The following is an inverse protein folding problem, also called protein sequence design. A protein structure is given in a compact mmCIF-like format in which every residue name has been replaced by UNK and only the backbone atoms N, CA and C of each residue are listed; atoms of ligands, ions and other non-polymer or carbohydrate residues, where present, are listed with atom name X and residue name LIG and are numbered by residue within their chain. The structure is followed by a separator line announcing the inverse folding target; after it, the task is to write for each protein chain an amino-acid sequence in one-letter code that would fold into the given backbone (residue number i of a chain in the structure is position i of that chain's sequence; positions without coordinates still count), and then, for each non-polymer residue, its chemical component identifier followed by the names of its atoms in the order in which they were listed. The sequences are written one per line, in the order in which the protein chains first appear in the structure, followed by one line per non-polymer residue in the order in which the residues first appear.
data_IF_124037493488
#
_entry.id   IF_124037493488
#
_cell.length_a   1.000
_cell.length_b   1.000
_cell.length_c   1.000
_cell.angle_alpha   90.00
_cell.angle_beta   90.00
_cell.angle_gamma   90.00
#
_symmetry.space_group_name_H-M   'P 1'
#
loop_
_entity.id
_entity.type
_entity.pdbx_description
1 polymer ?
#
# COMPACT_ATOMS: atom_id res chain seq x y z
N UNK A 1 -33.23 -23.91 -21.53
CA UNK A 1 -32.89 -23.07 -20.98
C UNK A 1 -30.88 -22.55 -21.14
N UNK A 2 -30.14 -21.71 -22.09
CA UNK A 2 -29.24 -21.15 -22.28
C UNK A 2 -28.69 -21.55 -20.84
N UNK A 3 -27.69 -22.55 -20.78
CA UNK A 3 -26.39 -22.51 -19.82
C UNK A 3 -25.89 -21.12 -19.96
N UNK A 4 -26.36 -20.14 -19.41
CA UNK A 4 -25.16 -18.79 -18.92
C UNK A 4 -24.13 -18.95 -19.16
N UNK A 5 -23.33 -17.82 -18.98
CA UNK A 5 -21.74 -17.71 -18.56
C UNK A 5 -21.86 -18.60 -17.48
N UNK A 6 -22.38 -18.52 -16.57
CA UNK A 6 -21.59 -19.28 -15.05
C UNK A 6 -22.13 -20.75 -15.23
N UNK A 7 -22.51 -21.43 -16.89
CA UNK A 7 -23.08 -22.74 -16.52
C UNK A 7 -22.25 -22.96 -17.31
N UNK A 8 -21.45 -22.10 -18.15
CA UNK A 8 -20.08 -23.30 -19.13
C UNK A 8 -18.88 -22.70 -18.02
N UNK A 9 -18.76 -21.59 -16.98
CA UNK A 9 -17.76 -21.93 -16.28
C UNK A 9 -17.96 -23.34 -15.24
N UNK A 10 -19.07 -23.36 -15.02
CA UNK A 10 -19.06 -24.41 -13.77
C UNK A 10 -18.84 -25.87 -14.72
N UNK A 11 -19.41 -25.85 -15.79
CA UNK A 11 -19.36 -27.21 -16.90
C UNK A 11 -17.75 -27.47 -16.86
N UNK A 12 -17.03 -25.86 -17.19
CA UNK A 12 -15.59 -26.19 -17.42
C UNK A 12 -14.85 -26.55 -15.96
N UNK A 13 -15.11 -25.95 -14.99
CA UNK A 13 -14.93 -26.37 -13.64
C UNK A 13 -15.00 -27.65 -13.39
N UNK A 14 -16.06 -28.13 -13.89
CA UNK A 14 -16.52 -29.94 -13.44
C UNK A 14 -15.01 -30.58 -14.42
N UNK A 15 -14.88 -30.33 -16.05
CA UNK A 15 -13.96 -31.41 -16.49
C UNK A 15 -12.77 -31.07 -16.25
N UNK A 16 -12.21 -29.71 -15.73
CA UNK A 16 -11.40 -29.66 -14.69
C UNK A 16 -11.24 -30.63 -13.62
N UNK A 17 -11.85 -30.88 -12.84
CA UNK A 17 -11.89 -31.58 -11.88
C UNK A 17 -12.21 -33.17 -11.85
N UNK A 18 -12.35 -33.33 -13.09
CA UNK A 18 -12.72 -35.02 -13.67
C UNK A 18 -11.92 -35.18 -14.00
N UNK A 19 -10.48 -34.47 -14.62
CA UNK A 19 -9.01 -34.45 -15.16
C UNK A 19 -8.25 -34.74 -14.29
N UNK A 20 -8.35 -34.36 -12.75
CA UNK A 20 -7.90 -34.55 -12.18
C UNK A 20 -7.56 -35.59 -11.06
N UNK A 21 -6.65 -36.78 -11.15
CA UNK A 21 -6.55 -37.91 -10.79
C UNK A 21 -6.73 -38.18 -9.04
N UNK A 22 -7.60 -39.43 -8.58
CA UNK A 22 -7.83 -39.56 -7.31
C UNK A 22 -6.93 -39.28 -6.17
N UNK A 23 -5.61 -39.13 -6.72
CA UNK A 23 -4.23 -39.17 -5.74
C UNK A 23 -4.31 -37.52 -5.59
N UNK A 24 -4.90 -36.62 -5.65
CA UNK A 24 -4.52 -34.80 -5.93
C UNK A 24 -4.91 -34.54 -4.50
N UNK A 25 -4.18 -34.69 -3.47
CA UNK A 25 -4.75 -34.19 -1.71
C UNK A 25 -4.16 -32.64 -1.82
N UNK A 26 -4.98 -31.54 -1.68
CA UNK A 26 -4.90 -30.49 -1.21
C UNK A 26 -4.49 -29.25 -2.54
N UNK A 27 -3.36 -30.29 -3.40
CA UNK A 27 -3.04 -29.28 -4.47
C UNK A 27 -3.75 -28.74 -5.51
N UNK A 28 -4.89 -29.65 -5.85
CA UNK A 28 -5.56 -29.32 -6.89
C UNK A 28 -6.84 -28.10 -6.85
N UNK A 29 -7.16 -28.37 -5.41
CA UNK A 29 -8.00 -27.16 -5.53
C UNK A 29 -7.59 -25.69 -5.93
N UNK A 30 -6.41 -25.34 -5.55
CA UNK A 30 -5.92 -24.29 -6.44
C UNK A 30 -5.91 -24.34 -7.97
N UNK A 31 -5.08 -25.65 -8.48
CA UNK A 31 -5.41 -25.35 -9.74
C UNK A 31 -6.82 -25.23 -10.82
N UNK A 32 -7.74 -26.00 -10.01
CA UNK A 32 -9.13 -25.87 -10.50
C UNK A 32 -9.76 -24.22 -10.26
N UNK A 33 -9.15 -23.32 -9.17
CA UNK A 33 -9.44 -22.06 -8.62
C UNK A 33 -9.03 -20.77 -9.91
N UNK A 34 -7.51 -21.36 -10.30
CA UNK A 34 -6.51 -21.05 -11.05
C UNK A 34 -7.27 -20.39 -12.67
N UNK A 35 -7.41 -21.97 -13.42
CA UNK A 35 -7.75 -22.51 -14.32
C UNK A 35 -9.52 -21.84 -14.63
N UNK A 36 -10.06 -21.85 -13.31
CA UNK A 36 -11.43 -21.42 -13.65
C UNK A 36 -11.80 -20.08 -13.86
N UNK A 37 -10.84 -19.23 -12.73
CA UNK A 37 -10.28 -17.68 -13.39
C UNK A 37 -9.90 -17.11 -14.32
N UNK A 38 -8.75 -18.26 -15.17
CA UNK A 38 -8.36 -17.32 -16.42
C UNK A 38 -9.41 -17.91 -17.54
N UNK A 39 -10.35 -18.88 -17.26
CA UNK A 39 -11.71 -19.27 -18.32
C UNK A 39 -12.19 -18.02 -17.91
N UNK A 40 -12.69 -17.90 -16.85
CA UNK A 40 -13.53 -16.30 -16.57
C UNK A 40 -13.06 -15.67 -17.15
N UNK A 41 -11.55 -15.00 -16.98
CA UNK A 41 -10.79 -13.70 -17.84
C UNK A 41 -11.51 -14.12 -19.25
N UNK A 42 -11.07 -15.00 -19.77
CA UNK A 42 -11.12 -14.81 -21.36
C UNK A 42 -12.40 -14.66 -21.64
N UNK A 43 -13.34 -15.33 -21.25
CA UNK A 43 -14.88 -15.18 -21.57
C UNK A 43 -15.61 -13.96 -21.19
N UNK A 44 -14.84 -13.09 -20.03
CA UNK A 44 -15.25 -11.48 -19.74
C UNK A 44 -14.95 -10.63 -20.76
N UNK A 45 -13.93 -11.09 -21.60
CA UNK A 45 -13.44 -9.86 -22.86
C UNK A 45 -14.63 -9.55 -23.69
N UNK A 46 -15.35 -10.57 -24.07
CA UNK A 46 -16.52 -10.78 -25.09
C UNK A 46 -17.86 -9.91 -24.79
N UNK A 47 -18.00 -10.29 -23.20
CA UNK A 47 -19.47 -10.13 -22.43
C UNK A 47 -19.80 -8.37 -23.49
N UNK A 48 -21.36 -8.20 -23.24
CA UNK A 48 -22.02 -7.25 -23.17
C UNK A 48 -21.42 -6.26 -21.95
N UNK A 49 -21.61 -4.79 -22.32
CA UNK A 49 -20.80 -3.89 -21.22
C UNK A 49 -21.47 -3.84 -19.93
N UNK A 50 -22.99 -4.30 -19.62
CA UNK A 50 -23.85 -4.41 -19.10
C UNK A 50 -23.66 -5.14 -18.05
N UNK A 51 -22.92 -6.60 -18.65
CA UNK A 51 -22.56 -7.93 -17.69
C UNK A 51 -21.10 -8.00 -17.43
N UNK A 52 -20.33 -7.35 -18.24
CA UNK A 52 -18.88 -6.38 -17.58
C UNK A 52 -19.07 -5.77 -16.47
N UNK A 53 -19.55 -5.00 -16.38
CA UNK A 53 -20.46 -4.13 -14.81
C UNK A 53 -20.66 -5.04 -13.99
N UNK A 54 -21.54 -5.76 -13.93
CA UNK A 54 -22.03 -6.49 -13.11
C UNK A 54 -20.71 -7.47 -12.66
N UNK A 55 -20.00 -7.58 -13.10
CA UNK A 55 -19.23 -8.58 -12.76
C UNK A 55 -17.85 -8.15 -12.47
N UNK A 56 -18.03 -6.54 -12.81
CA UNK A 56 -16.56 -5.91 -11.82
C UNK A 56 -17.20 -5.70 -10.33
N UNK A 57 -18.39 -5.13 -10.26
CA UNK A 57 -19.34 -4.99 -9.60
C UNK A 57 -19.46 -5.91 -7.98
N UNK A 58 -19.53 -7.27 -8.67
CA UNK A 58 -19.21 -8.38 -8.19
C UNK A 58 -17.82 -8.42 -7.31
N UNK A 59 -16.76 -7.91 -8.18
CA UNK A 59 -15.51 -8.67 -8.06
C UNK A 59 -14.95 -7.58 -6.96
N UNK A 60 -15.34 -5.80 -6.80
CA UNK A 60 -15.64 -4.89 -6.22
C UNK A 60 -15.90 -5.24 -4.90
N UNK A 61 -17.37 -5.57 -4.98
CA UNK A 61 -17.65 -6.52 -3.57
C UNK A 61 -16.92 -7.41 -2.69
N UNK A 62 -16.51 -8.72 -3.53
CA UNK A 62 -15.67 -9.19 -2.90
C UNK A 62 -14.21 -8.72 -2.20
N UNK A 63 -13.51 -8.09 -2.39
CA UNK A 63 -12.74 -7.57 -1.93
C UNK A 63 -12.80 -6.36 -1.17
N UNK A 64 -13.18 -4.85 -1.41
CA UNK A 64 -13.85 -3.85 -0.50
C UNK A 64 -14.86 -4.26 0.55
N UNK A 65 -14.05 -3.74 1.63
CA UNK A 65 -15.45 -3.55 2.62
C UNK A 65 -16.53 -2.56 2.41
N UNK A 66 -15.91 -1.28 1.89
CA UNK A 66 -16.41 -0.23 1.52
C UNK A 66 -15.93 0.59 0.70
N UNK A 67 -16.46 1.60 -0.58
CA UNK A 67 -16.11 2.26 -1.33
C UNK A 67 -16.97 3.73 -1.75
N UNK A 68 -16.63 4.90 -1.84
CA UNK A 68 -17.49 5.87 -2.23
C UNK A 68 -16.83 6.79 -3.26
N UNK A 69 -17.29 7.22 -4.61
CA UNK A 69 -17.34 7.81 -5.48
C UNK A 69 -17.63 9.05 -5.19
N UNK A 70 -16.79 9.85 -6.04
CA UNK A 70 -17.00 11.46 -5.96
C UNK A 70 -17.91 12.01 -6.26
N UNK A 71 -18.43 12.93 -5.89
CA UNK A 71 -20.25 13.12 -6.40
C UNK A 71 -19.91 14.42 -7.64
N UNK A 72 -18.84 15.40 -7.82
CA UNK A 72 -18.56 15.79 -8.81
C UNK A 72 -17.17 15.66 -9.80
N UNK A 73 -17.04 14.59 -9.51
CA UNK A 73 -15.54 13.17 -10.27
C UNK A 73 -14.52 14.45 -10.03
N UNK A 74 -14.02 14.57 -9.18
CA UNK A 74 -12.97 14.72 -8.73
C UNK A 74 -11.51 13.63 -8.83
N UNK A 75 -10.47 13.87 -9.52
CA UNK A 75 -9.46 13.39 -9.52
C UNK A 75 -8.65 13.14 -8.58
N UNK A 76 -9.09 12.88 -7.29
CA UNK A 76 -8.46 12.28 -6.44
C UNK A 76 -9.15 11.33 -5.48
N UNK A 77 -8.31 10.19 -5.03
CA UNK A 77 -8.60 9.08 -4.43
C UNK A 77 -8.08 8.73 -2.72
N UNK A 78 -8.52 8.40 -2.25
CA UNK A 78 -7.94 8.00 -0.68
C UNK A 78 -8.48 6.28 -0.29
N UNK A 79 -7.24 5.83 0.19
CA UNK A 79 -7.35 4.73 0.23
C UNK A 79 -6.82 4.14 1.74
N UNK A 80 -7.34 2.67 2.29
CA UNK A 80 -7.09 2.52 3.64
C UNK A 80 -6.73 0.63 3.14
N UNK A 81 -5.95 0.47 2.92
CA UNK A 81 -5.33 -1.13 2.22
C UNK A 81 -4.97 -2.10 3.56
N UNK A 82 -4.72 -1.32 4.90
CA UNK A 82 -4.63 -1.76 6.20
C UNK A 82 -5.33 -1.98 7.55
N UNK A 83 -6.38 -1.54 6.68
CA UNK A 83 -7.31 -0.88 7.80
C UNK A 83 -8.25 -2.16 8.66
N UNK A 84 -8.50 -2.91 8.47
CA UNK A 84 -9.19 -4.32 9.21
C UNK A 84 -8.40 -4.69 10.63
N UNK A 85 -9.44 -4.50 11.78
CA UNK A 85 -8.96 -4.81 12.77
C UNK A 85 -8.83 -6.27 12.77
N UNK A 86 -7.89 -6.95 13.70
CA UNK A 86 -7.93 -8.43 13.95
C UNK A 86 -9.35 -8.89 14.08
N UNK A 87 -9.70 -10.32 13.42
CA UNK A 87 -11.14 -10.78 13.55
C UNK A 87 -10.85 -12.02 15.01
N UNK A 88 -11.51 -12.34 15.28
CA UNK A 88 -11.54 -13.20 16.49
C UNK A 88 -11.05 -14.15 16.37
N UNK A 89 -10.91 -14.98 15.13
CA UNK A 89 -9.71 -16.26 14.78
C UNK A 89 -8.44 -15.64 14.64
N UNK A 90 -8.16 -14.18 14.30
CA UNK A 90 -6.57 -13.37 15.00
C UNK A 90 -6.10 -13.68 16.20
N UNK A 91 -7.27 -12.93 16.75
CA UNK A 91 -7.31 -12.97 18.09
C UNK A 91 -6.75 -14.19 19.52
N UNK A 92 -7.19 -15.25 18.66
CA UNK A 92 -7.38 -16.43 19.53
C UNK A 92 -5.68 -16.82 19.40
N UNK A 93 -4.97 -16.80 18.02
CA UNK A 93 -3.99 -17.24 17.32
C UNK A 93 -3.11 -16.36 18.24
N UNK A 94 -3.09 -15.04 18.10
CA UNK A 94 -2.00 -14.00 19.02
C UNK A 94 -2.13 -14.56 20.10
N UNK A 95 -2.90 -14.27 21.19
CA UNK A 95 -3.02 -14.89 22.69
C UNK A 95 -2.71 -16.63 22.94
N UNK A 96 -3.03 -17.47 22.10
CA UNK A 96 -2.09 -18.52 21.99
C UNK A 96 -1.11 -18.83 21.78
N UNK A 97 -0.62 -18.02 21.67
CA UNK A 97 1.66 -18.03 21.48
C UNK A 97 1.54 -16.99 22.51
N UNK A 98 0.98 -16.55 23.91
CA UNK A 98 1.63 -15.88 24.91
C UNK A 98 1.09 -16.95 25.83
N UNK A 99 2.30 -17.49 26.96
CA UNK A 99 2.42 -18.39 27.66
C UNK A 99 0.90 -17.80 28.67
N UNK A 100 0.83 -17.16 29.17
CA UNK A 100 -0.45 -16.89 29.96
C UNK A 100 -1.82 -16.61 29.18
N UNK A 101 -1.61 -17.25 27.97
CA UNK A 101 -3.48 -17.47 27.21
C UNK A 101 -3.34 -18.70 26.10
N UNK A 102 -1.95 -19.56 26.76
CA UNK A 102 -1.53 -20.59 25.85
C UNK A 102 -2.96 -22.16 26.11
N UNK A 103 -3.16 -22.16 27.14
CA UNK A 103 -4.09 -22.99 27.57
C UNK A 103 -6.09 -22.64 27.75
N UNK A 104 -5.97 -21.11 27.61
CA UNK A 104 -7.23 -20.79 27.49
C UNK A 104 -8.00 -21.19 26.27
N UNK A 105 -9.84 -21.68 26.64
CA UNK A 105 -10.13 -22.45 25.47
C UNK A 105 -10.92 -21.23 24.47
N UNK A 106 -10.43 -21.21 23.49
CA UNK A 106 -10.94 -20.72 22.08
C UNK A 106 -12.11 -20.18 21.82
N UNK A 107 -13.13 -20.87 22.59
CA UNK A 107 -14.30 -20.57 22.58
C UNK A 107 -14.89 -19.30 23.92
N UNK A 108 -13.70 -19.63 24.87
CA UNK A 108 -14.04 -18.15 25.50
C UNK A 108 -13.26 -17.11 24.91
N UNK A 109 -12.22 -17.14 24.43
CA UNK A 109 -11.73 -15.99 23.71
C UNK A 109 -12.38 -15.26 22.78
N UNK A 110 -13.11 -16.32 21.73
CA UNK A 110 -14.03 -15.93 20.53
C UNK A 110 -15.54 -15.17 21.40
N UNK A 111 -15.90 -15.67 22.50
CA UNK A 111 -16.97 -15.34 22.66
C UNK A 111 -16.74 -13.57 23.49
N UNK A 112 -15.78 -12.92 24.05
CA UNK A 112 -15.33 -11.80 24.50
C UNK A 112 -14.78 -11.11 23.76
N UNK A 113 -14.12 -11.43 22.64
CA UNK A 113 -14.20 -11.06 21.32
C UNK A 113 -14.70 -10.26 20.52
N UNK A 114 -15.80 -11.13 20.14
CA UNK A 114 -17.34 -10.35 19.63
C UNK A 114 -18.22 -9.84 20.76
N UNK A 115 -18.18 -10.04 21.93
CA UNK A 115 -19.50 -8.84 22.89
C UNK A 115 -18.20 -7.71 22.71
N UNK A 116 -16.90 -7.70 23.13
CA UNK A 116 -16.08 -6.23 22.35
C UNK A 116 -16.42 -5.88 21.41
N UNK A 117 -16.21 -6.27 20.08
CA UNK A 117 -16.67 -5.91 19.03
C UNK A 117 -17.83 -5.05 18.99
N UNK A 118 -18.99 -5.68 18.65
CA UNK A 118 -19.97 -5.61 19.40
C UNK A 118 -20.28 -4.01 19.87
N UNK A 119 -19.81 -4.14 21.39
CA UNK A 119 -19.70 -3.01 22.20
C UNK A 119 -18.82 -1.96 21.65
N UNK A 120 -18.14 -1.93 20.62
CA UNK A 120 -17.35 -0.80 19.96
C UNK A 120 -18.15 -0.27 18.55
N UNK A 121 -18.87 -1.29 17.92
CA UNK A 121 -19.89 -0.80 17.27
C UNK A 121 -20.87 -0.45 17.39
N UNK A 122 -21.66 -0.45 18.55
CA UNK A 122 -22.91 0.05 19.22
C UNK A 122 -22.15 1.66 19.97
N UNK A 123 -21.15 1.57 20.13
CA UNK A 123 -20.29 3.39 20.36
C UNK A 123 -19.85 4.32 19.43
N UNK A 124 -19.79 3.19 18.15
CA UNK A 124 -19.18 4.17 17.00
C UNK A 124 -20.95 4.41 16.44
N UNK A 125 -21.54 3.73 16.53
CA UNK A 125 -23.31 4.04 15.83
C UNK A 125 -23.80 5.56 16.28
N UNK A 126 -23.59 5.33 17.86
CA UNK A 126 -23.92 6.20 18.66
C UNK A 126 -23.39 7.73 18.44
N UNK A 127 -21.86 7.85 18.31
CA UNK A 127 -21.15 8.50 18.38
C UNK A 127 -19.88 8.52 17.04
N UNK A 128 -20.25 8.83 15.83
CA UNK A 128 -19.36 8.56 14.80
C UNK A 128 -18.34 9.21 15.08
N UNK A 129 -18.05 10.31 15.38
CA UNK A 129 -16.87 11.26 15.51
C UNK A 129 -15.67 10.61 16.71
N UNK A 130 -16.26 9.69 17.40
CA UNK A 130 -15.72 9.20 18.62
C UNK A 130 -14.20 8.85 17.99
N UNK A 131 -13.38 9.05 18.72
CA UNK A 131 -11.78 7.59 17.99
C UNK A 131 -11.92 6.99 19.05
N UNK A 132 -11.63 5.67 18.20
CA UNK A 132 -11.66 4.09 18.45
C UNK A 132 -10.91 4.41 20.08
N UNK A 133 -9.27 5.22 19.84
CA UNK A 133 -8.46 4.87 21.17
C UNK A 133 -9.43 5.57 22.14
N UNK A 134 -9.96 6.26 22.63
CA UNK A 134 -10.81 6.81 23.31
C UNK A 134 -12.20 5.74 23.67
N UNK A 135 -12.21 4.83 22.70
CA UNK A 135 -13.24 4.27 23.00
C UNK A 135 -12.86 2.77 23.71
N UNK A 136 -11.60 2.18 23.03
CA UNK A 136 -10.31 1.41 23.94
C UNK A 136 -10.23 1.58 25.13
N UNK A 137 -9.62 2.60 24.93
CA UNK A 137 -9.01 2.89 26.68
C UNK A 137 -10.46 3.36 27.83
N UNK A 138 -11.96 3.94 27.42
CA UNK A 138 -13.30 3.80 27.95
C UNK A 138 -13.61 1.99 28.86
N UNK A 139 -13.18 1.13 27.16
CA UNK A 139 -13.70 0.14 27.39
C UNK A 139 -12.36 -1.27 28.24
N UNK A 140 -11.51 -0.16 28.03
CA UNK A 140 -10.36 -0.80 28.56
C UNK A 140 -10.34 -0.60 30.61
N UNK A 141 -10.98 0.66 30.82
CA UNK A 141 -11.45 0.72 32.03
C UNK A 141 -12.88 0.02 32.51
N UNK A 142 -13.46 0.02 31.61
CA UNK A 142 -14.81 -0.59 32.23
C UNK A 142 -14.77 -2.04 32.08
N UNK A 143 -13.54 -3.03 31.79
CA UNK A 143 -13.23 -4.17 31.88
C UNK A 143 -12.16 -4.66 32.81
N UNK A 144 -11.68 -3.57 33.81
CA UNK A 144 -10.02 -3.69 34.22
C UNK A 144 -9.93 -4.77 35.14
N UNK A 145 -10.83 -5.55 35.47
CA UNK A 145 -10.90 -6.68 36.37
C UNK A 145 -10.67 -7.86 34.87
N UNK A 146 -10.77 -7.75 33.96
CA UNK A 146 -10.92 -8.58 33.18
C UNK A 146 -9.64 -8.78 32.25
N UNK A 147 -8.95 -9.30 32.78
CA UNK A 147 -7.37 -9.16 31.96
C UNK A 147 -7.56 -10.08 30.54
N UNK A 148 -8.50 -10.46 30.41
CA UNK A 148 -8.60 -11.35 28.90
C UNK A 148 -9.29 -10.10 28.29
N UNK A 149 -10.55 -10.35 28.52
CA UNK A 149 -10.59 -8.61 28.07
C UNK A 149 -10.00 -7.55 27.39
N UNK A 150 -9.61 -7.02 28.53
CA UNK A 150 -7.66 -5.72 28.50
C UNK A 150 -7.22 -6.16 27.14
N UNK A 151 -6.99 -7.61 27.49
CA UNK A 151 -5.66 -8.43 26.12
C UNK A 151 -6.35 -8.45 25.00
N UNK A 152 -7.39 -8.73 24.96
CA UNK A 152 -8.30 -8.60 23.75
C UNK A 152 -8.59 -7.18 23.21
N UNK A 153 -8.71 -6.00 23.98
CA UNK A 153 -8.77 -4.40 23.79
C UNK A 153 -7.48 -3.87 23.33
N UNK A 154 -6.44 -4.42 24.15
CA UNK A 154 -5.09 -4.20 23.56
C UNK A 154 -4.61 -4.60 22.12
N UNK A 155 -4.72 -6.12 22.19
CA UNK A 155 -4.67 -6.16 20.62
C UNK A 155 -5.28 -5.94 19.32
N UNK A 156 -6.73 -5.31 20.06
CA UNK A 156 -7.43 -4.74 18.75
C UNK A 156 -7.26 -3.19 18.61
N UNK A 157 -6.11 -2.10 19.62
CA UNK A 157 -5.67 -1.40 19.24
C UNK A 157 -4.14 -1.56 19.23
N UNK A 158 -3.42 -2.41 18.48
CA UNK A 158 -2.28 -2.91 17.85
C UNK A 158 -2.70 -2.89 16.01
N UNK A 159 -3.87 -3.23 15.93
CA UNK A 159 -4.27 -3.10 13.98
C UNK A 159 -4.16 -1.37 14.26
N UNK A 160 -3.82 -1.41 12.89
CA UNK A 160 -4.12 -0.09 12.01
C UNK A 160 -5.58 0.19 11.64
N UNK A 161 -6.51 0.18 12.77
CA UNK A 161 -7.93 0.20 12.41
C UNK A 161 -7.60 2.07 12.54
N UNK A 162 -8.92 2.34 12.02
CA UNK A 162 -8.67 4.46 11.69
C UNK A 162 -8.36 4.68 10.56
N UNK A 163 -7.23 4.07 9.64
CA UNK A 163 -6.99 5.18 8.47
C UNK A 163 -7.81 4.43 7.48
N UNK A 164 -8.45 3.50 7.81
CA UNK A 164 -10.49 3.63 7.13
C UNK A 164 -11.48 4.55 7.15
N UNK A 165 -11.73 5.15 8.79
CA UNK A 165 -12.30 5.99 8.40
C UNK A 165 -11.93 7.46 8.59
N UNK A 166 -10.45 8.02 8.80
CA UNK A 166 -9.70 8.41 8.32
C UNK A 166 -9.67 8.92 6.11
N UNK A 167 -9.74 7.87 5.55
CA UNK A 167 -9.84 7.98 4.33
C UNK A 167 -10.91 8.27 4.46
N UNK A 168 -12.15 7.62 4.46
CA UNK A 168 -13.41 8.01 4.42
C UNK A 168 -13.85 9.27 4.72
N UNK A 169 -13.31 9.83 5.57
CA UNK A 169 -13.87 11.27 6.55
C UNK A 169 -12.86 12.63 5.50
N UNK A 170 -11.91 12.02 5.20
CA UNK A 170 -10.82 13.02 4.19
C UNK A 170 -11.38 12.92 2.44
N UNK A 171 -11.99 11.83 2.32
CA UNK A 171 -12.56 11.68 0.97
C UNK A 171 -13.83 12.67 0.82
N UNK A 172 -14.94 12.20 1.86
CA UNK A 172 -16.05 13.10 2.26
C UNK A 172 -15.51 14.39 2.30
N UNK A 173 -14.81 15.10 2.92
CA UNK A 173 -14.31 16.28 3.02
C UNK A 173 -13.92 17.32 1.83
N UNK A 174 -12.93 16.25 0.54
CA UNK A 174 -12.25 16.83 -0.46
C UNK A 174 -13.54 16.21 -1.63
N UNK A 175 -14.35 15.91 -1.41
CA UNK A 175 -14.81 15.60 -2.81
C UNK A 175 -14.26 14.25 -3.25
N UNK A 176 -13.51 13.52 -2.63
CA UNK A 176 -12.51 12.72 -3.39
C UNK A 176 -13.32 11.34 -3.27
N UNK A 177 -12.91 10.04 -4.11
CA UNK A 177 -13.34 8.76 -4.41
C UNK A 177 -12.82 8.26 -3.48
N UNK A 178 -13.00 7.15 -2.65
CA UNK A 178 -11.90 6.09 -1.66
C UNK A 178 -12.80 4.94 -1.73
N UNK A 179 -11.91 4.25 -1.33
CA UNK A 179 -12.28 2.18 -0.85
C UNK A 179 -11.17 1.85 0.13
N UNK A 180 -12.13 1.06 1.28
CA UNK A 180 -11.40 0.28 1.95
C UNK A 180 -11.48 -1.35 2.03
N UNK A 181 -10.11 -1.59 2.32
CA UNK A 181 -9.98 -3.22 2.14
C UNK A 181 -11.07 -4.13 2.96
N UNK A 182 -11.68 -5.25 2.30
CA UNK A 182 -12.30 -6.50 3.16
C UNK A 182 -11.47 -7.01 4.34
N UNK A 183 -10.28 -7.21 3.78
CA UNK A 183 -9.54 -8.07 4.83
C UNK A 183 -8.05 -7.27 5.05
N UNK A 184 -7.86 -7.94 6.37
CA UNK A 184 -6.63 -8.17 6.75
C UNK A 184 -5.02 -7.65 6.31
N UNK A 185 -4.46 -6.89 6.53
CA UNK A 185 -3.28 -7.58 5.87
C UNK A 185 -2.64 -8.46 6.12
N UNK A 186 -2.91 -9.28 7.63
CA UNK A 186 -2.50 -10.38 8.13
C UNK A 186 -3.13 -11.94 7.45
N UNK A 187 -4.11 -11.14 6.94
CA UNK A 187 -4.85 -12.35 5.88
C UNK A 187 -4.20 -12.85 4.42
N UNK A 188 -3.66 -10.78 3.82
CA UNK A 188 -3.30 -10.63 2.60
C UNK A 188 -2.64 -9.29 2.55
N UNK A 189 -1.51 -9.07 2.51
CA UNK A 189 -1.08 -7.68 2.21
C UNK A 189 -1.25 -7.11 0.82
N UNK A 190 -2.25 -6.53 1.03
CA UNK A 190 -2.33 -5.42 -0.44
C UNK A 190 -1.38 -5.13 -0.98
N UNK A 191 -0.38 -4.81 -0.52
CA UNK A 191 1.29 -4.06 -1.13
C UNK A 191 1.90 -5.28 -1.75
N UNK A 192 1.20 -6.44 -1.70
CA UNK A 192 2.70 -8.17 -1.50
C UNK A 192 1.79 -8.76 -2.01
N UNK A 193 1.68 -8.90 -3.53
CA UNK A 193 0.64 -9.84 -4.02
C UNK A 193 0.65 -11.30 -3.60
N UNK A 194 1.32 -11.66 -3.41
CA UNK A 194 2.24 -13.36 -3.52
C UNK A 194 1.93 -13.52 -1.95
N UNK A 195 1.89 -12.50 -0.82
CA UNK A 195 2.02 -11.96 0.20
C UNK A 195 0.33 -12.69 0.83
N UNK A 196 -0.76 -13.78 0.00
CA UNK A 196 -1.91 -13.96 0.87
C UNK A 196 -1.55 -15.04 1.83
N UNK A 197 -0.74 -14.71 3.57
CA UNK A 197 -0.05 -15.52 4.55
C UNK A 197 -1.15 -16.64 5.15
N UNK A 198 -2.64 -16.73 4.27
CA UNK A 198 -3.42 -17.58 4.93
C UNK A 198 -4.08 -18.80 3.80
N UNK A 199 -3.24 -18.87 2.68
CA UNK A 199 -4.00 -19.43 1.36
C UNK A 199 -2.38 -20.36 1.49
N UNK A 200 -2.09 -21.87 1.76
CA UNK A 200 -1.48 -22.35 2.49
C UNK A 200 -1.05 -22.58 0.18
N UNK A 201 -1.71 -23.09 -0.49
CA UNK A 201 -1.82 -23.38 -1.77
C UNK A 201 -1.01 -22.14 -2.76
N UNK A 202 -0.26 -21.87 -3.28
CA UNK A 202 0.09 -21.13 -4.42
C UNK A 202 -0.98 -20.90 -5.40
N UNK A 203 -1.58 -21.43 -6.04
CA UNK A 203 -2.26 -21.05 -7.07
C UNK A 203 -3.59 -20.34 -6.76
N UNK A 204 -4.30 -21.04 -5.31
CA UNK A 204 -5.56 -19.94 -4.54
C UNK A 204 -4.73 -18.70 -4.37
N UNK A 205 -2.95 -19.02 -4.03
CA UNK A 205 -2.64 -17.22 -3.22
C UNK A 205 -2.89 -16.07 -4.65
N UNK A 206 -1.85 -16.65 -5.86
CA UNK A 206 -2.35 -16.06 -7.18
C UNK A 206 -3.06 -15.71 -7.94
N UNK A 207 -4.39 -16.34 -7.73
CA UNK A 207 -5.90 -15.85 -8.05
C UNK A 207 -6.68 -14.81 -7.35
N UNK A 208 -6.08 -15.22 -5.67
CA UNK A 208 -6.60 -14.01 -4.99
C UNK A 208 -5.65 -12.53 -4.85
N UNK A 209 -4.90 -12.86 -5.55
CA UNK A 209 -3.62 -11.74 -5.58
C UNK A 209 -3.98 -10.83 -6.81
N UNK A 210 -4.02 -11.49 -7.48
CA UNK A 210 -4.90 -10.67 -8.94
C UNK A 210 -6.53 -10.54 -8.72
N UNK A 211 -6.74 -11.30 -8.27
CA UNK A 211 -8.35 -10.87 -8.04
C UNK A 211 -8.57 -9.73 -7.45
N UNK A 212 -7.69 -9.01 -6.74
CA UNK A 212 -7.69 -8.23 -5.59
C UNK A 212 -7.42 -7.04 -6.44
N UNK A 213 -6.50 -7.08 -7.15
CA UNK A 213 -5.88 -6.35 -7.99
C UNK A 213 -6.17 -5.43 -9.56
N UNK A 214 -6.94 -6.61 -10.37
CA UNK A 214 -8.13 -6.51 -11.54
C UNK A 214 -9.15 -5.59 -10.47
N UNK A 215 -10.23 -5.73 -9.19
CA UNK A 215 -11.18 -5.18 -8.55
C UNK A 215 -10.13 -3.69 -8.10
N UNK A 216 -9.36 -3.59 -7.51
CA UNK A 216 -8.54 -2.21 -7.64
C UNK A 216 -8.43 -1.57 -8.84
N UNK A 217 -7.73 -2.04 -9.86
CA UNK A 217 -7.92 -1.03 -11.33
C UNK A 217 -9.40 -1.21 -11.46
N UNK A 218 -10.11 -1.71 -11.76
CA UNK A 218 -11.90 -1.76 -11.97
C UNK A 218 -12.53 -0.32 -11.54
N UNK A 219 -11.75 -0.46 -10.36
CA UNK A 219 -12.38 0.71 -8.84
C UNK A 219 -12.31 2.04 -9.21
N UNK A 220 -10.65 2.25 -9.66
CA UNK A 220 -9.72 3.35 -10.71
C UNK A 220 -10.84 3.95 -11.50
N UNK A 221 -10.95 2.90 -12.00
CA UNK A 221 -11.19 2.95 -13.89
C UNK A 221 -12.69 3.81 -13.44
N UNK A 222 -13.83 3.12 -12.13
CA UNK A 222 -15.18 3.62 -11.95
C UNK A 222 -14.82 4.90 -11.67
N UNK A 223 -13.80 5.06 -10.53
CA UNK A 223 -13.70 6.83 -10.46
C UNK A 223 -13.51 7.73 -11.20
N UNK A 224 -12.54 7.59 -12.50
CA UNK A 224 -11.95 8.27 -13.68
C UNK A 224 -13.08 8.50 -14.51
N UNK A 225 -13.97 7.49 -14.68
CA UNK A 225 -15.32 7.17 -15.92
C UNK A 225 -16.10 8.41 -15.33
N UNK A 226 -16.26 8.22 -14.14
CA UNK A 226 -17.04 9.63 -13.24
C UNK A 226 -16.61 10.85 -13.76
N UNK A 227 -14.85 11.13 -13.60
CA UNK A 227 -14.86 12.57 -14.10
C UNK A 227 -14.48 12.75 -15.18
N UNK A 228 -14.47 12.00 -16.33
CA UNK A 228 -13.90 11.53 -17.74
C UNK A 228 -12.83 12.02 -17.99
N UNK A 229 -11.90 11.07 -16.95
CA UNK A 229 -10.59 11.05 -17.68
C UNK A 229 -9.84 9.88 -17.35
N UNK A 230 -10.69 8.73 -18.04
CA UNK A 230 -10.11 7.45 -18.75
C UNK A 230 -10.33 7.24 -19.98
N UNK A 231 -9.02 7.11 -20.91
CA UNK A 231 -9.56 6.67 -22.40
C UNK A 231 -9.71 4.91 -22.62
N UNK A 232 -10.91 4.69 -22.82
CA UNK A 232 -10.45 3.35 -23.01
C UNK A 232 -9.87 2.88 -23.91
N UNK A 233 -9.27 3.64 -25.25
CA UNK A 233 -8.41 3.21 -25.93
C UNK A 233 -7.07 2.69 -25.57
N UNK A 234 -6.62 3.66 -24.81
CA UNK A 234 -5.42 3.40 -24.00
C UNK A 234 -5.11 3.06 -22.76
N UNK A 235 -6.30 2.75 -22.33
CA UNK A 235 -6.27 2.28 -20.63
C UNK A 235 -5.60 3.24 -19.70
N UNK A 236 -5.75 4.57 -19.98
CA UNK A 236 -4.89 5.43 -19.10
C UNK A 236 -5.46 6.43 -19.27
N UNK A 237 -4.81 7.30 -17.63
CA UNK A 237 -5.85 8.81 -17.45
C UNK A 237 -5.27 10.33 -18.23
N UNK A 238 -6.08 10.75 -18.59
CA UNK A 238 -5.59 12.02 -19.78
C UNK A 238 -5.91 13.24 -18.44
N UNK A 239 -6.49 13.03 -17.34
CA UNK A 239 -6.10 14.39 -16.44
C UNK A 239 -5.31 13.69 -15.07
N UNK A 240 -4.12 14.63 -14.66
CA UNK A 240 -3.63 14.31 -13.52
C UNK A 240 -4.79 13.95 -12.57
N UNK A 241 -4.55 12.98 -11.87
CA UNK A 241 -5.04 11.47 -11.13
C UNK A 241 -4.08 11.32 -9.41
N UNK A 242 -4.47 12.08 -8.43
CA UNK A 242 -3.57 11.63 -7.04
C UNK A 242 -4.28 10.73 -6.40
N UNK A 243 -3.50 9.59 -6.43
CA UNK A 243 -3.52 8.52 -5.21
C UNK A 243 -3.26 8.40 -4.17
N UNK A 244 -3.87 8.97 -2.38
CA UNK A 244 -3.49 8.47 -1.80
C UNK A 244 -3.26 7.00 -0.81
N UNK A 245 -2.40 6.76 -0.35
CA UNK A 245 -2.80 5.54 0.48
C UNK A 245 -2.31 5.49 2.02
N UNK A 246 -3.30 5.61 2.99
CA UNK A 246 -3.37 5.85 4.38
C UNK A 246 -3.24 4.68 4.96
N UNK A 247 -1.65 4.56 5.45
CA UNK A 247 -1.24 3.38 6.43
C UNK A 247 -0.68 4.29 8.00
N UNK A 248 -0.58 3.61 8.92
CA UNK A 248 -0.52 3.70 10.25
C UNK A 248 0.75 3.04 10.25
N UNK A 249 2.02 3.98 10.55
CA UNK A 249 3.31 3.72 11.44
C UNK A 249 3.70 3.79 13.06
N UNK A 250 4.99 2.40 14.10
CA UNK A 250 5.00 2.68 15.18
C UNK A 250 5.73 3.85 15.12
N UNK A 251 5.90 4.52 16.05
CA UNK A 251 6.72 5.99 16.39
C UNK A 251 8.45 5.30 16.06
N UNK A 252 8.89 5.69 15.48
CA UNK A 252 10.54 5.51 15.62
C UNK A 252 11.55 7.00 15.53
N UNK A 253 12.31 6.85 16.33
CA UNK A 253 13.40 7.96 15.45
C UNK A 253 14.05 8.02 14.47
N UNK A 254 14.25 6.86 13.90
CA UNK A 254 15.02 6.47 12.55
C UNK A 254 14.32 6.38 11.38
N UNK A 255 13.35 6.97 11.48
CA UNK A 255 12.46 7.38 10.67
C UNK A 255 12.37 8.50 9.79
N UNK A 256 12.35 8.77 8.83
CA UNK A 256 12.34 10.24 8.01
C UNK A 256 11.53 11.44 8.35
N UNK A 257 10.86 10.98 8.72
CA UNK A 257 9.05 12.28 9.66
C UNK A 257 8.41 11.27 10.26
N UNK A 258 7.48 12.17 11.20
CA UNK A 258 6.45 11.43 11.72
C UNK A 258 5.53 11.22 10.82
N UNK A 259 5.07 11.61 9.71
CA UNK A 259 4.65 11.21 8.48
C UNK A 259 5.82 11.26 7.25
N UNK A 260 5.40 10.11 6.57
CA UNK A 260 6.58 9.71 5.65
C UNK A 260 5.47 9.85 3.95
N UNK A 261 6.07 10.30 3.63
CA UNK A 261 5.37 10.27 2.07
C UNK A 261 6.39 9.45 1.24
N UNK A 262 6.16 8.55 1.06
CA UNK A 262 6.95 7.17 0.52
C UNK A 262 6.68 7.24 -1.37
N UNK A 263 7.85 7.85 -1.67
CA UNK A 263 8.09 7.80 -3.05
C UNK A 263 9.70 7.10 -3.55
N UNK A 264 9.86 6.17 -3.25
CA UNK A 264 11.22 5.41 -3.83
C UNK A 264 10.88 4.79 -4.94
N UNK A 265 12.02 4.56 -5.93
CA UNK A 265 12.05 4.22 -7.19
C UNK A 265 12.16 2.38 -7.13
N UNK A 266 11.68 2.23 -8.00
CA UNK A 266 11.44 0.48 -7.89
C UNK A 266 11.67 0.32 -9.47
N UNK A 267 12.76 -0.39 -9.72
CA UNK A 267 13.25 -1.05 -11.18
C UNK A 267 13.20 0.30 -12.07
N UNK A 268 14.20 1.21 -11.64
CA UNK A 268 14.04 2.85 -12.14
C UNK A 268 12.60 3.41 -12.47
N UNK A 269 12.00 3.26 -11.70
CA UNK A 269 10.46 4.04 -11.98
C UNK A 269 10.09 4.46 -10.24
N UNK A 270 9.16 5.37 -10.58
CA UNK A 270 8.83 6.12 -9.04
C UNK A 270 6.91 6.21 -8.89
N UNK A 271 6.72 5.79 -7.75
CA UNK A 271 5.18 5.78 -7.66
C UNK A 271 4.57 7.44 -8.12
N UNK A 272 5.19 8.03 -7.92
CA UNK A 272 4.58 9.38 -8.34
C UNK A 272 5.81 10.07 -8.18
N UNK A 273 5.83 11.44 -9.03
CA UNK A 273 6.73 12.31 -9.72
C UNK A 273 7.35 13.03 -8.13
N UNK A 274 8.83 13.33 -7.83
CA UNK A 274 9.06 13.55 -6.93
C UNK A 274 9.06 15.43 -6.41
N UNK A 275 8.64 15.70 -7.72
CA UNK A 275 8.20 17.08 -7.17
C UNK A 275 6.73 16.94 -6.55
N UNK A 276 5.72 16.36 -6.86
CA UNK A 276 4.91 16.33 -6.40
C UNK A 276 4.61 15.64 -4.89
N UNK A 277 5.36 14.77 -4.41
CA UNK A 277 5.81 14.34 -3.41
C UNK A 277 5.98 15.03 -2.14
N UNK A 278 7.14 16.22 -3.15
CA UNK A 278 7.52 16.69 -2.03
C UNK A 278 6.37 18.08 -1.79
N UNK A 279 6.12 18.62 -2.74
CA UNK A 279 4.54 19.63 -2.98
C UNK A 279 3.48 19.01 -1.52
N UNK A 280 3.54 17.61 -1.85
CA UNK A 280 2.24 17.03 -0.79
C UNK A 280 2.71 17.00 0.56
N UNK A 281 4.26 16.99 0.57
CA UNK A 281 4.83 16.65 1.91
C UNK A 281 5.48 18.62 2.78
N UNK A 282 5.13 19.76 1.66
CA UNK A 282 5.34 20.91 2.45
C UNK A 282 3.85 21.21 2.44
N UNK A 283 3.03 21.02 1.90
CA UNK A 283 1.54 21.54 2.43
C UNK A 283 1.47 20.72 3.39
N UNK A 284 1.82 19.30 4.08
CA UNK A 284 2.20 19.02 4.76
C UNK A 284 2.06 19.75 6.20
N UNK A 285 3.31 19.89 5.81
CA UNK A 285 4.32 20.55 7.13
C UNK A 285 3.63 21.87 7.30
N UNK A 286 3.02 22.79 6.27
CA UNK A 286 2.43 23.98 6.28
C UNK A 286 1.63 24.21 7.44
N UNK A 287 0.19 22.75 6.72
CA UNK A 287 -0.51 22.85 7.67
C UNK A 287 -0.70 22.58 8.98
N UNK A 288 -0.06 21.46 9.37
CA UNK A 288 0.25 20.94 11.01
C UNK A 288 0.66 22.65 11.69
N UNK A 289 2.13 23.09 11.00
CA UNK A 289 2.39 24.52 11.51
C UNK A 289 1.31 25.41 12.34
N UNK A 290 0.34 25.74 11.01
CA UNK A 290 -0.65 26.59 11.06
C UNK A 290 -2.15 26.14 11.87
N UNK A 291 -2.14 24.69 12.44
CA UNK A 291 -3.10 24.05 13.43
C UNK A 291 -2.19 23.66 14.71
N UNK A 292 -1.04 23.79 15.19
CA UNK A 292 0.06 23.50 16.30
C UNK A 292 -0.14 22.45 16.62
N UNK A 293 0.20 21.43 15.31
CA UNK A 293 0.15 20.29 16.36
C UNK A 293 1.83 19.77 16.78
N UNK A 294 1.73 19.86 17.83
CA UNK A 294 2.67 19.65 18.53
C UNK A 294 3.10 18.13 19.14
N UNK A 295 4.25 17.73 19.04
CA UNK A 295 4.61 16.69 20.48
C UNK A 295 4.90 17.14 21.75
N UNK A 296 5.12 16.44 22.32
CA UNK A 296 4.97 16.43 23.79
C UNK A 296 6.75 17.19 24.37
N UNK A 297 7.72 16.94 23.51
CA UNK A 297 8.69 17.88 23.55
C UNK A 297 8.37 19.65 23.33
N UNK A 298 7.56 19.55 23.02
CA UNK A 298 7.18 20.87 22.17
C UNK A 298 7.98 21.13 20.64
N UNK A 299 7.84 20.17 19.81
CA UNK A 299 8.63 20.60 18.80
C UNK A 299 6.63 20.13 17.90
N UNK A 300 7.22 20.83 16.69
CA UNK A 300 5.65 20.63 15.54
C UNK A 300 6.45 18.88 15.21
N UNK A 301 5.29 18.30 14.98
CA UNK A 301 5.25 17.21 13.65
C UNK A 301 5.92 17.41 12.66
N UNK A 302 6.34 16.35 12.09
CA UNK A 302 6.93 16.83 10.36
C UNK A 302 6.23 15.72 9.77
N UNK A 303 6.10 15.88 8.78
CA UNK A 303 6.21 14.86 7.15
C UNK A 303 7.41 14.98 6.38
N UNK A 304 8.21 14.05 5.61
CA UNK A 304 9.70 13.69 5.31
C UNK A 304 8.97 13.21 3.59
N UNK A 305 9.87 13.18 2.91
CA UNK A 305 9.66 12.16 1.96
C UNK A 305 10.66 11.11 2.03
N UNK A 306 10.24 10.04 1.93
CA UNK A 306 11.14 8.63 2.02
C UNK A 306 11.48 8.10 0.69
N UNK A 307 12.84 8.12 0.29
CA UNK A 307 13.53 7.30 -1.05
C UNK A 307 14.06 6.53 -1.28
N UNK A 308 14.78 5.84 -1.83
CA UNK A 308 15.39 4.41 -1.94
C UNK A 308 16.56 4.35 -0.89
N UNK A 309 16.48 3.42 -0.27
CA UNK A 309 17.09 3.12 1.12
C UNK A 309 16.50 2.70 1.93
N UNK A 310 15.13 4.17 2.21
CA UNK A 310 14.68 4.45 3.32
C UNK A 310 13.56 3.10 3.63
N UNK A 311 13.06 2.83 5.40
CA UNK A 311 12.75 1.67 5.30
C UNK A 311 11.11 2.11 4.67
N UNK A 312 10.71 2.90 4.47
CA UNK A 312 8.83 3.45 4.05
C UNK A 312 9.39 4.13 2.69
N UNK A 313 9.70 3.92 1.85
CA UNK A 313 9.82 4.27 0.45
C UNK A 313 8.92 3.47 -0.44
N UNK A 314 7.62 2.47 0.20
CA UNK A 314 6.44 1.97 -0.94
C UNK A 314 7.34 0.81 -1.20
N UNK A 315 6.07 0.07 -2.06
CA UNK A 315 6.50 -1.04 -2.51
C UNK A 315 6.31 -0.76 -4.36
N UNK A 316 6.71 -2.00 -4.74
CA UNK A 316 6.61 -1.93 -6.41
C UNK A 316 5.35 -2.15 -7.03
N UNK A 317 4.19 -2.76 -6.47
CA UNK A 317 3.22 -2.39 -6.87
C UNK A 317 2.35 -0.81 -6.86
N UNK A 318 3.04 -0.08 -6.47
CA UNK A 318 2.63 1.30 -6.65
C UNK A 318 3.35 1.78 -7.52
N UNK A 319 4.36 1.39 -8.75
CA UNK A 319 5.44 2.34 -9.74
C UNK A 319 4.54 0.89 -10.71
N UNK A 320 4.08 -0.55 -10.84
CA UNK A 320 3.15 -0.88 -11.73
C UNK A 320 2.23 -0.59 -11.93
N UNK A 321 0.97 0.15 -11.11
CA UNK A 321 -0.40 0.54 -11.41
C UNK A 321 -0.35 1.94 -12.52
N UNK A 322 0.61 2.64 -12.06
CA UNK A 322 1.68 4.03 -12.78
C UNK A 322 1.81 3.54 -14.44
N UNK A 323 2.94 2.29 -13.99
CA UNK A 323 4.06 2.10 -15.82
C UNK A 323 2.70 0.66 -16.30
N UNK A 324 2.14 -0.15 -15.31
CA UNK A 324 1.69 -1.48 -15.99
C UNK A 324 2.96 -2.11 -15.91
N UNK A 325 2.51 -3.45 -16.08
CA UNK A 325 3.17 -4.79 -15.30
C UNK A 325 3.04 -5.69 -16.31
N UNK A 326 3.13 -7.23 -16.32
CA UNK A 326 2.04 -8.28 -16.74
C UNK A 326 0.93 -8.94 -16.05
N UNK A 327 0.91 -8.01 -14.84
CA UNK A 327 -0.39 -7.86 -14.03
C UNK A 327 -1.49 -7.33 -13.93
N UNK A 328 -0.27 -5.50 -14.59
CA UNK A 328 -1.09 -4.02 -13.90
C UNK A 328 -1.31 -3.80 -15.39
N UNK A 329 -2.84 -3.33 -15.75
CA UNK A 329 -2.66 -2.40 -17.00
C UNK A 329 -2.19 -0.75 -16.41
N UNK A 330 -1.08 -0.45 -17.47
CA UNK A 330 -0.64 1.06 -16.90
C UNK A 330 -1.69 2.25 -16.64
N UNK A 331 -1.81 2.99 -15.96
CA UNK A 331 -2.87 4.23 -15.63
C UNK A 331 -2.42 5.17 -16.04
N UNK A 332 -1.26 5.16 -16.99
CA UNK A 332 -0.04 6.31 -17.47
C UNK A 332 0.74 7.39 -16.42
N UNK A 333 1.51 8.08 -16.84
CA UNK A 333 2.31 9.14 -16.16
C UNK A 333 0.86 10.24 -15.50
N UNK A 334 0.05 10.53 -15.54
CA UNK A 334 -0.72 11.13 -14.75
C UNK A 334 -0.86 10.86 -13.46
N UNK A 335 -0.89 9.11 -13.79
CA UNK A 335 -1.08 8.59 -12.34
C UNK A 335 -0.43 8.99 -11.23
N UNK A 336 -0.62 9.41 -10.01
CA UNK A 336 0.21 10.11 -9.18
C UNK A 336 0.24 8.93 -7.65
N UNK A 337 0.87 8.17 -7.49
CA UNK A 337 0.79 7.43 -6.18
C UNK A 337 1.40 8.14 -4.80
N UNK A 338 1.08 8.07 -3.84
CA UNK A 338 1.43 8.71 -2.49
C UNK A 338 1.20 7.32 -1.42
N UNK A 339 2.01 6.53 -0.96
CA UNK A 339 1.71 6.06 0.29
C UNK A 339 1.95 6.94 1.47
N UNK A 340 1.05 7.19 2.49
CA UNK A 340 1.08 8.06 3.64
C UNK A 340 0.94 7.26 5.07
N UNK A 341 2.76 6.99 5.92
CA UNK A 341 3.06 6.77 6.68
C UNK A 341 2.78 7.79 7.81
N UNK A 342 1.88 7.71 8.92
CA UNK A 342 1.27 7.97 10.01
C UNK A 342 1.58 7.80 10.74
N UNK A 343 1.99 8.24 11.71
CA UNK A 343 2.47 7.55 13.54
C UNK A 343 1.76 7.98 14.17
N UNK A 344 1.71 6.79 15.38
CA UNK A 344 0.61 6.78 16.04
C UNK A 344 0.51 7.19 17.25
N UNK A 345 1.55 8.19 17.63
CA UNK A 345 1.20 9.55 18.74
C UNK A 345 0.23 10.50 17.91
N UNK A 346 0.40 10.60 16.75
CA UNK A 346 -0.32 11.70 15.97
C UNK A 346 -1.47 11.44 15.81
N UNK A 347 -2.01 10.24 15.30
CA UNK A 347 -3.22 9.61 15.05
C UNK A 347 -3.93 9.49 16.39
N UNK A 348 -3.48 9.29 17.41
CA UNK A 348 -4.30 8.80 18.41
C UNK A 348 -4.88 10.50 18.86
N UNK A 349 -3.85 11.75 18.99
CA UNK A 349 -3.99 12.75 19.44
C UNK A 349 -4.70 14.05 18.84
N UNK A 350 -4.54 13.66 17.56
CA UNK A 350 -4.90 14.53 16.59
C UNK A 350 -5.99 14.46 15.31
N UNK A 351 -6.59 13.10 15.35
CA UNK A 351 -7.51 12.59 14.60
C UNK A 351 -8.17 13.22 13.81
N UNK A 352 -9.02 14.73 14.28
CA UNK A 352 -9.63 15.54 13.61
C UNK A 352 -9.21 16.56 12.50
N UNK A 353 -7.90 16.85 13.13
CA UNK A 353 -7.09 18.21 12.75
C UNK A 353 -6.72 17.17 11.37
N UNK A 354 -5.82 15.84 11.45
CA UNK A 354 -5.16 15.28 10.75
C UNK A 354 -6.73 15.11 8.93
N UNK A 355 -8.08 15.12 9.62
CA UNK A 355 -8.90 14.80 8.40
C UNK A 355 -9.17 16.03 7.68
N UNK A 356 -8.98 16.61 8.08
CA UNK A 356 -9.27 18.21 7.33
C UNK A 356 -7.73 19.02 6.81
N UNK A 357 -6.46 18.59 7.31
CA UNK A 357 -5.64 19.01 6.63
C UNK A 357 -5.07 18.08 5.17
N UNK A 358 -5.49 16.84 5.62
CA UNK A 358 -5.50 15.93 4.17
C UNK A 358 -6.26 16.24 3.40
N UNK A 359 -7.89 16.64 3.83
CA UNK A 359 -8.60 17.14 2.84
C UNK A 359 -8.54 18.40 1.99
N UNK A 360 -8.07 19.34 2.95
CA UNK A 360 -7.72 20.67 2.51
C UNK A 360 -6.37 20.17 1.35
N UNK A 361 -5.62 19.60 1.33
CA UNK A 361 -4.46 19.16 0.64
C UNK A 361 -5.22 18.04 -0.79
N UNK A 362 -6.03 17.75 -0.85
CA UNK A 362 -6.45 16.90 -1.61
C UNK A 362 -7.61 18.12 -2.86
N UNK A 363 -7.99 19.07 -2.06
CA UNK A 363 -9.36 20.32 -2.76
C UNK A 363 -7.89 20.96 -3.58
N UNK A 364 -6.78 21.55 -2.71
CA UNK A 364 -5.48 22.00 -3.53
C UNK A 364 -4.81 21.20 -4.68
N UNK A 365 -5.01 20.12 -4.45
CA UNK A 365 -4.46 19.49 -5.59
C UNK A 365 -5.04 19.43 -6.97
N UNK A 366 -6.58 19.28 -6.54
CA UNK A 366 -8.12 19.45 -7.50
C UNK A 366 -8.02 20.76 -8.11
N UNK A 367 -7.99 21.79 -7.57
CA UNK A 367 -7.71 23.10 -7.61
C UNK A 367 -6.41 23.69 -8.76
N UNK A 368 -5.27 22.85 -8.58
CA UNK A 368 -4.15 23.23 -8.79
C UNK A 368 -3.48 22.34 -10.41
N UNK A 369 -4.34 21.51 -10.18
CA UNK A 369 -3.83 20.15 -11.34
C UNK A 369 -5.76 19.87 -11.93
N UNK A 370 -5.95 20.94 -12.74
CA UNK A 370 -6.79 20.73 -13.51
C UNK A 370 -7.19 19.79 -15.10
N UNK A 371 -5.54 20.05 -15.24
CA UNK A 371 -5.36 19.49 -17.01
C UNK A 371 -4.05 18.84 -16.61
N UNK A 372 -3.25 18.14 -17.59
CA UNK A 372 -2.18 17.96 -17.99
C UNK A 372 -1.13 18.89 -17.95
N UNK A 373 -1.11 20.03 -18.79
CA UNK A 373 -0.76 20.97 -19.15
C UNK A 373 0.34 22.15 -17.48
N UNK A 374 -1.18 21.73 -16.26
CA UNK A 374 -0.99 22.43 -14.97
C UNK A 374 0.15 21.42 -14.66
N UNK A 375 -0.03 20.57 -14.63
CA UNK A 375 0.90 19.56 -13.98
C UNK A 375 2.19 19.38 -14.50
N UNK A 376 2.37 19.55 -15.98
CA UNK A 376 3.59 19.43 -16.67
C UNK A 376 3.80 20.60 -16.51
N UNK A 377 3.21 22.15 -16.54
CA UNK A 377 4.31 23.49 -16.23
C UNK A 377 4.54 23.25 -14.55
N UNK A 378 3.44 22.59 -13.49
CA UNK A 378 4.65 22.77 -12.43
C UNK A 378 5.52 21.88 -11.99
N UNK A 379 5.49 20.64 -12.79
CA UNK A 379 7.23 19.34 -12.78
C UNK A 379 7.94 20.31 -13.08
N UNK A 380 7.95 21.04 -14.51
CA UNK A 380 9.29 22.12 -15.11
C UNK A 380 9.54 22.63 -14.54
N UNK A 381 9.04 23.94 -13.39
CA UNK A 381 9.15 24.66 -12.64
C UNK A 381 9.37 24.52 -11.01
N UNK A 382 9.48 23.43 -10.82
CA UNK A 382 9.79 22.62 -9.59
C UNK A 382 11.09 21.75 -9.42
N UNK A 383 11.33 20.99 -10.89
CA UNK A 383 12.69 20.45 -11.00
C UNK A 383 14.01 20.59 -10.21
N UNK A 384 14.28 19.74 -9.37
CA UNK A 384 15.58 19.70 -8.71
C UNK A 384 17.01 18.71 -9.33
N UNK A 385 17.88 19.41 -9.11
CA UNK A 385 19.22 18.10 -9.92
C UNK A 385 18.71 17.06 -9.51
N UNK A 386 18.29 16.34 -8.04
CA UNK A 386 18.38 15.52 -7.76
C UNK A 386 17.23 14.85 -8.67
N UNK A 387 15.82 15.47 -8.70
CA UNK A 387 14.73 14.89 -9.55
C UNK A 387 15.45 14.40 -10.62
N UNK A 388 15.83 15.13 -11.71
CA UNK A 388 16.11 14.71 -12.62
C UNK A 388 17.16 13.44 -12.77
N UNK A 389 17.85 13.22 -11.96
CA UNK A 389 18.90 11.97 -11.94
C UNK A 389 17.29 10.74 -11.34
N UNK A 390 16.67 11.16 -10.25
CA UNK A 390 15.75 9.81 -10.21
C UNK A 390 15.01 9.47 -11.07
N UNK A 391 14.48 10.66 -12.21
CA UNK A 391 13.65 10.33 -13.09
C UNK A 391 14.50 9.35 -14.28
N UNK A 392 15.60 10.01 -14.19
CA UNK A 392 16.14 8.81 -15.27
C UNK A 392 16.30 7.62 -14.94
N UNK A 393 15.63 7.27 -13.48
CA UNK A 393 15.83 5.72 -13.28
C UNK A 393 17.23 5.40 -12.31
N UNK A 394 17.95 6.43 -12.00
CA UNK A 394 19.27 6.42 -11.55
C UNK A 394 18.98 6.63 -9.71
N UNK A 395 19.98 6.00 -9.09
CA UNK A 395 20.19 6.43 -7.77
C UNK A 395 20.66 7.70 -7.32
N UNK A 396 20.52 8.33 -6.45
CA UNK A 396 21.09 9.51 -5.92
C UNK A 396 21.16 9.05 -4.21
N UNK A 397 22.19 8.99 -3.15
CA UNK A 397 22.24 9.22 -2.31
C UNK A 397 23.40 9.85 -1.40
N UNK A 398 22.94 10.36 -0.36
CA UNK A 398 24.65 10.91 0.10
C UNK A 398 25.66 10.14 1.14
N UNK A 399 24.68 8.58 1.24
CA UNK A 399 25.50 7.98 2.59
C UNK A 399 24.95 6.17 1.38
N UNK A 400 26.10 6.33 1.13
CA UNK A 400 26.21 4.90 0.21
C UNK A 400 27.22 3.70 1.09
N UNK A 401 28.07 4.87 2.45
CA UNK A 401 28.27 3.75 3.24
C UNK A 401 27.96 3.01 4.64
N UNK A 402 28.56 1.82 4.73
CA UNK A 402 28.03 1.36 6.22
C UNK A 402 29.62 1.66 6.76
N UNK A 403 29.56 1.59 8.06
CA UNK A 403 30.96 1.63 8.64
C UNK A 403 31.54 0.94 9.19
N UNK A 404 31.26 -0.21 8.43
CA UNK A 404 32.02 -1.87 9.10
C UNK A 404 32.51 -2.42 7.54
N UNK A 405 32.57 -1.93 6.43
CA UNK A 405 33.10 -2.01 5.03
C UNK A 405 34.51 -1.49 4.63
N UNK A 406 35.84 -2.72 4.29
CA UNK A 406 36.90 -2.10 3.62
C UNK A 406 36.86 -0.88 2.97
N UNK A 407 38.04 -0.39 3.06
CA UNK A 407 37.88 1.09 2.06
C UNK A 407 37.99 0.45 0.79
N UNK A 408 37.10 1.68 -0.19
CA UNK A 408 36.57 1.44 -1.50
C UNK A 408 35.77 0.36 -1.75
N UNK A 409 35.21 -0.24 -1.12
CA UNK A 409 33.82 -0.74 -0.89
C UNK A 409 32.63 -0.10 -1.03
N UNK A 410 31.90 -0.09 -1.51
CA UNK A 410 30.28 0.06 -1.83
C UNK A 410 29.33 -1.08 -1.66
N UNK A 411 28.79 -0.80 -0.18
CA UNK A 411 27.55 -1.81 -0.06
C UNK A 411 26.27 -1.06 -0.48
N UNK A 412 25.65 -2.08 -1.34
CA UNK A 412 24.12 -1.69 -1.22
C UNK A 412 23.35 -2.31 -0.48
N UNK A 413 22.16 -1.87 -0.01
CA UNK A 413 21.33 -2.25 0.79
C UNK A 413 19.96 -2.95 -0.27
N UNK A 414 19.76 -4.31 0.41
CA UNK A 414 18.40 -4.35 -1.03
C UNK A 414 17.53 -3.77 -1.33
N UNK A 415 17.43 -2.77 -0.78
CA UNK A 415 16.21 -1.53 -1.13
C UNK A 415 16.81 -0.68 -2.36
N UNK A 416 18.24 -0.80 -2.38
CA UNK A 416 18.94 -0.01 -3.45
C UNK A 416 18.87 -0.92 -4.84
N UNK A 417 18.86 -1.72 -4.45
CA UNK A 417 19.23 -2.95 -5.68
C UNK A 417 18.12 -3.18 -6.42
N UNK A 418 16.79 -3.45 -5.22
CA UNK A 418 15.38 -3.46 -5.86
C UNK A 418 14.92 -2.14 -6.69
N UNK A 419 15.34 -1.17 -6.11
CA UNK A 419 15.19 0.34 -6.86
C UNK A 419 15.81 0.54 -7.99
N UNK A 420 17.71 0.18 -8.68
CA UNK A 420 17.78 -0.13 -10.02
C UNK A 420 17.62 -1.34 -10.48
N UNK A 421 17.08 -2.39 -9.77
CA UNK A 421 16.42 -3.93 -10.21
C UNK A 421 17.94 -4.20 -11.38
N UNK A 422 18.75 -4.03 -10.40
CA UNK A 422 20.17 -5.03 -10.45
C UNK A 422 20.14 -6.40 -10.07
N UNK A 423 20.70 -7.01 -11.07
CA UNK A 423 21.44 -8.07 -10.52
C UNK A 423 22.90 -8.79 -10.45
N UNK A 424 22.98 -9.82 -9.55
CA UNK A 424 24.39 -10.49 -9.63
C UNK A 424 25.17 -10.37 -10.91
N UNK A 425 25.79 -9.85 -11.04
CA UNK A 425 27.04 -10.18 -12.54
C UNK A 425 26.68 -9.02 -13.54
N UNK A 426 25.73 -7.88 -12.97
CA UNK A 426 25.31 -6.88 -14.08
C UNK A 426 26.20 -5.92 -13.94
N UNK A 427 26.09 -4.77 -14.36
CA UNK A 427 27.39 -3.58 -14.37
C UNK A 427 26.55 -2.85 -13.62
N UNK A 428 27.17 -1.69 -13.05
CA UNK A 428 26.35 -0.23 -12.77
C UNK A 428 27.91 0.87 -12.82
N UNK A 429 26.95 1.76 -13.28
CA UNK A 429 27.89 3.53 -12.93
C UNK A 429 27.89 3.82 -11.95
N UNK A 430 29.08 4.09 -10.55
CA UNK A 430 28.89 5.44 -9.75
C UNK A 430 29.67 5.86 -9.82
N UNK A 431 29.47 7.58 -10.02
CA UNK A 431 30.17 8.55 -10.51
C UNK A 431 30.91 8.12 -11.72
N UNK A 432 29.99 7.89 -13.07
CA UNK A 432 30.53 7.76 -14.29
C UNK A 432 31.56 6.32 -14.23
N UNK A 433 31.68 5.60 -12.84
CA UNK A 433 32.84 4.68 -12.77
C UNK A 433 32.18 3.13 -13.11
N UNK A 434 32.90 2.06 -13.82
CA UNK A 434 31.67 0.81 -14.14
C UNK A 434 32.40 0.00 -12.91
N UNK A 435 31.21 -0.76 -11.72
CA UNK A 435 31.40 -1.89 -11.00
C UNK A 435 30.36 -2.80 -11.41
N UNK A 436 30.81 -4.41 -11.25
CA UNK A 436 30.22 -5.33 -11.38
C UNK A 436 29.50 -5.74 -10.22
N UNK A 437 27.87 -6.11 -9.82
CA UNK A 437 27.36 -6.42 -8.56
C UNK A 437 27.52 -7.89 -8.35
N UNK A 438 28.38 -7.99 -7.49
CA UNK A 438 28.89 -9.15 -6.89
C UNK A 438 28.14 -10.02 -5.38
N UNK A 439 27.98 -11.25 -5.46
CA UNK A 439 26.76 -11.49 -4.45
C UNK A 439 28.14 -11.57 -3.42
N UNK A 440 27.23 -11.62 -1.92
CA UNK A 440 28.10 -11.45 -0.34
C UNK A 440 28.23 -13.20 -0.32
N UNK A 441 29.76 -13.10 0.13
CA UNK A 441 29.93 -14.45 0.79
C UNK A 441 29.51 -14.36 1.98
N UNK A 442 28.95 -15.43 2.74
CA UNK A 442 27.53 -15.80 3.76
C UNK A 442 28.19 -15.91 5.29
N UNK A 443 29.84 -15.63 4.98
CA UNK A 443 30.43 -16.21 6.66
C UNK A 443 31.38 -15.41 7.49
N UNK A 444 31.58 -14.21 6.99
CA UNK A 444 32.66 -13.08 7.83
C UNK A 444 31.67 -11.71 8.04
N UNK A 445 30.64 -11.45 7.91
CA UNK A 445 29.89 -10.32 8.25
C UNK A 445 28.66 -10.60 8.25
N UNK A 446 28.00 -9.76 9.12
CA UNK A 446 26.45 -10.16 9.54
C UNK A 446 25.94 -9.45 8.08
N UNK A 447 25.90 -9.82 6.99
CA UNK A 447 26.02 -8.72 5.77
C UNK A 447 25.44 -9.63 4.92
N UNK A 448 23.87 -9.62 5.12
CA UNK A 448 23.37 -10.61 3.97
C UNK A 448 22.80 -9.00 2.49
N UNK A 449 24.04 -8.70 2.11
CA UNK A 449 23.75 -7.27 0.89
C UNK A 449 24.81 -7.23 0.22
N UNK A 450 24.46 -7.52 -0.96
CA UNK A 450 25.58 -7.52 -1.74
C UNK A 450 26.45 -5.97 -1.89
N UNK A 451 27.28 -6.02 -2.49
CA UNK A 451 28.52 -5.17 -2.44
C UNK A 451 29.17 -4.71 -3.87
N UNK A 452 29.54 -3.84 -4.13
CA UNK A 452 30.05 -2.96 -5.11
C UNK A 452 31.63 -2.76 -4.40
N UNK A 453 32.58 -3.19 -5.50
CA UNK A 453 33.65 -3.17 -4.55
C UNK A 453 34.61 -1.71 -5.47
N UNK A 454 35.04 -0.92 -5.22
CA UNK A 454 36.26 -0.02 -5.15
C UNK A 454 37.38 0.17 -4.96
N UNK A 455 38.59 0.47 -5.25
CA UNK A 455 39.40 1.40 -4.14
C UNK A 455 39.65 2.67 -3.69
N UNK A 456 38.65 3.31 -3.96
CA UNK A 456 38.53 5.18 -3.70
C UNK A 456 37.42 5.33 -2.64
N UNK A 457 37.62 6.14 -2.01
CA UNK A 457 36.48 7.03 -1.08
C UNK A 457 35.68 8.00 -1.95
N UNK A 458 35.13 7.67 -2.30
CA UNK A 458 33.84 8.61 -1.82
C UNK A 458 33.17 9.60 -0.80
N UNK A 459 33.76 10.82 -0.71
CA UNK A 459 33.13 11.70 0.22
C UNK A 459 32.39 12.65 0.38
N UNK A 460 31.18 12.72 -1.11
CA UNK A 460 30.29 13.57 -1.19
C UNK A 460 29.13 12.29 -1.95
N UNK A 461 27.81 12.81 -2.71
CA UNK A 461 26.87 12.36 -3.46
C UNK A 461 27.38 11.43 -4.30
N UNK A 462 26.34 10.34 -4.19
CA UNK A 462 26.70 9.43 -5.19
C UNK A 462 25.48 8.93 -5.72
N UNK A 463 25.87 9.30 -7.04
CA UNK A 463 24.77 8.66 -8.46
C UNK A 463 25.28 6.82 -8.64
N UNK A 464 24.19 6.29 -8.50
CA UNK A 464 24.64 5.56 -9.31
C UNK A 464 23.39 4.89 -10.46
N UNK A 465 24.27 3.99 -11.45
CA UNK A 465 23.46 4.25 -12.73
C UNK A 465 23.44 3.12 -13.32
N UNK A 466 22.47 2.47 -13.95
CA UNK A 466 22.03 0.88 -14.35
C UNK A 466 22.80 0.80 -16.12
N UNK A 467 23.88 0.07 -15.94
CA UNK A 467 24.56 -0.12 -17.74
C UNK A 467 23.61 -0.73 -18.21
N UNK A 468 22.44 -0.63 -19.16
CA UNK A 468 22.00 -1.26 -20.08
C UNK A 468 22.61 -1.50 -21.04
N UNK A 469 22.88 -2.79 -21.04
CA UNK A 469 23.53 -3.25 -22.50
C UNK A 469 22.65 -3.57 -23.69
#
# INVERSE_FOLDING_TARGET
MREGRFGEIKARRNEIVENLTEESDKKDKGLIRKETFLISEEKDKNLPTEEKKEISDRMINRYFLDYGISKIGSNTCVDAIHSQMANTGEIVRILKQKPQWKDTDSVEIINKGVAIAESIAFIRENNPQRDIFSIISELSKKYEEDKLSVEILKIKGLHEDYVGSLAKTVAEKSDSSYYIARKTRRFMDANRPEDVRRISDKNSREEFGHGYYNAQYQLIKKFSENSQDYQENNKELIKPFLHISLHGKSDKSDDAGDIIISNGLRKGNMPCDPQIARWFSDKLNDKIKERGLIKDNNDYYFSGVAKEGDRFCGNIVHTERRFGSKTFNALGSNYQYIQVELCLPLRAKHFPELQDILGEILIEFQEQFVNSEDLKTFLQSKMTPEDKIRLEGNLYTEAAYFSDIPQGVIQLSESYRLALGVEVGEKVLVNKREFVVKATEKDKLDLRKPILSSNENFSKEVIIEKVVL
#
